data_IF_963498322078
#
_entry.id   IF_963498322078
#
_cell.length_a   1.000
_cell.length_b   1.000
_cell.length_c   1.000
_cell.angle_alpha   90.00
_cell.angle_beta   90.00
_cell.angle_gamma   90.00
#
_symmetry.space_group_name_H-M   'P 1'
#
loop_
_entity.id
_entity.type
_entity.pdbx_description
1 polymer ?
#
# COMPACT_ATOMS: atom_id res chain seq x y z
N UNK A 1 -5.86 17.57 12.41
CA UNK A 1 -5.94 18.77 11.59
C UNK A 1 -4.19 19.07 11.32
N UNK A 2 -3.29 18.62 12.31
CA UNK A 2 -1.87 19.20 12.55
C UNK A 2 -1.14 18.30 11.60
N UNK A 3 -1.55 16.86 11.51
CA UNK A 3 -1.36 15.72 10.69
C UNK A 3 -1.62 16.32 9.31
N UNK A 4 -2.77 16.51 8.88
CA UNK A 4 -3.19 17.11 7.33
C UNK A 4 -2.12 18.02 6.94
N UNK A 5 -1.57 19.31 7.97
CA UNK A 5 -0.98 19.75 7.49
C UNK A 5 0.39 19.67 7.70
N UNK A 6 0.84 18.68 7.84
CA UNK A 6 2.15 17.91 7.68
C UNK A 6 1.84 17.28 6.34
N UNK A 7 1.15 16.27 5.86
CA UNK A 7 0.85 15.87 4.51
C UNK A 7 1.04 16.55 3.27
N UNK A 8 0.42 18.00 3.88
CA UNK A 8 0.34 19.13 2.54
C UNK A 8 1.61 19.41 2.38
N UNK A 9 2.47 19.59 3.52
CA UNK A 9 3.71 20.11 3.74
C UNK A 9 4.68 19.12 2.69
N UNK A 10 4.59 17.95 2.94
CA UNK A 10 5.22 16.76 2.09
C UNK A 10 4.48 17.06 0.76
N UNK A 11 3.40 16.71 0.22
CA UNK A 11 3.03 16.93 -1.20
C UNK A 11 3.56 17.85 -1.80
N UNK A 12 3.35 19.05 -1.36
CA UNK A 12 3.97 20.53 -1.96
C UNK A 12 5.57 20.07 -2.30
N UNK A 13 6.26 19.67 -1.23
CA UNK A 13 8.08 19.43 -1.59
C UNK A 13 7.98 18.46 -2.55
N UNK A 14 7.19 17.36 -2.97
CA UNK A 14 7.30 16.48 -3.99
C UNK A 14 6.81 16.68 -5.08
N UNK A 15 5.31 18.07 -4.85
CA UNK A 15 5.06 18.19 -6.26
C UNK A 15 3.75 17.08 -6.63
N UNK A 16 2.90 16.71 -5.57
CA UNK A 16 2.35 15.91 -5.31
C UNK A 16 1.12 16.61 -5.47
N UNK A 17 -0.83 15.96 -5.85
CA UNK A 17 -1.95 16.55 -6.01
C UNK A 17 -2.23 16.55 -4.54
N UNK A 18 -3.16 16.74 -3.77
CA UNK A 18 -3.52 17.05 -2.65
C UNK A 18 -5.52 17.15 -3.28
N UNK A 19 -6.17 16.14 -3.23
CA UNK A 19 -6.98 15.22 -3.71
C UNK A 19 -8.36 14.93 -2.69
N UNK A 20 -9.40 15.96 -2.76
CA UNK A 20 -10.77 15.37 -1.40
C UNK A 20 -10.77 13.82 -1.03
N UNK A 21 -10.54 13.02 -1.91
CA UNK A 21 -10.46 12.03 -1.38
C UNK A 21 -9.31 10.96 -1.79
N UNK A 22 -8.65 10.75 -1.48
CA UNK A 22 -7.41 9.63 -1.85
C UNK A 22 -6.42 8.72 -0.62
N UNK A 23 -6.15 7.65 -0.76
CA UNK A 23 -5.03 7.38 0.25
C UNK A 23 -3.78 7.96 0.55
N UNK A 24 -2.94 7.61 1.69
CA UNK A 24 -1.70 7.43 2.03
C UNK A 24 -1.17 6.59 2.57
N UNK A 25 -0.21 5.92 2.44
CA UNK A 25 0.46 4.97 3.09
C UNK A 25 2.05 5.48 3.06
N UNK A 26 2.21 5.74 4.49
CA UNK A 26 3.45 6.01 5.20
C UNK A 26 4.22 4.19 5.69
N UNK A 27 5.72 4.19 5.16
CA UNK A 27 6.44 3.36 5.24
C UNK A 27 7.64 3.33 6.68
N UNK A 28 7.57 2.73 7.35
CA UNK A 28 7.99 3.03 8.70
C UNK A 28 9.42 2.81 8.26
N UNK A 29 10.52 4.14 8.51
CA UNK A 29 11.83 3.39 9.04
C UNK A 29 12.70 2.67 9.89
N UNK A 30 11.72 2.25 10.59
CA UNK A 30 11.54 1.09 11.25
C UNK A 30 12.40 -0.21 10.68
N UNK A 31 11.59 -0.32 9.71
CA UNK A 31 12.08 -1.65 8.55
C UNK A 31 11.73 -3.19 9.15
N UNK A 32 10.90 -3.23 10.20
CA UNK A 32 10.98 -4.86 11.05
C UNK A 32 10.28 -5.55 10.25
N UNK A 33 11.08 -6.59 10.31
CA UNK A 33 11.05 -8.13 9.12
C UNK A 33 9.74 -8.69 9.24
N UNK A 34 8.81 -8.58 8.60
CA UNK A 34 7.68 -9.56 8.62
C UNK A 34 6.07 -8.68 9.78
N UNK A 35 6.45 -7.45 10.02
CA UNK A 35 5.52 -6.89 10.93
C UNK A 35 4.77 -5.78 10.29
N UNK A 36 2.81 -5.84 10.50
CA UNK A 36 2.86 -4.81 10.35
C UNK A 36 3.00 -3.62 10.84
N UNK A 37 3.63 -2.55 10.57
CA UNK A 37 4.55 -1.31 11.04
C UNK A 37 4.53 0.18 10.28
N UNK A 38 3.32 -0.45 9.28
CA UNK A 38 3.31 1.08 8.65
C UNK A 38 1.85 1.15 8.55
N UNK A 39 1.49 2.21 8.13
CA UNK A 39 0.35 3.41 8.23
C UNK A 39 -0.47 3.62 6.76
N UNK A 40 -1.88 3.02 7.17
CA UNK A 40 -2.73 3.19 5.86
C UNK A 40 -3.49 4.20 6.60
N UNK A 41 -3.71 5.44 5.59
CA UNK A 41 -4.29 6.71 5.56
C UNK A 41 -5.46 6.89 4.50
N UNK A 42 -7.06 7.26 5.24
CA UNK A 42 -8.07 7.67 3.75
C UNK A 42 -7.89 9.17 3.94
N UNK A 43 -7.75 10.30 3.30
CA UNK A 43 -7.86 11.19 3.60
C UNK A 43 -9.59 11.58 2.46
N UNK A 44 -10.51 12.40 3.31
CA UNK A 44 -11.65 12.89 3.05
C UNK A 44 -11.92 14.27 2.87
N UNK A 45 -12.61 14.84 2.62
CA UNK A 45 -12.80 16.79 2.61
C UNK A 45 -12.69 16.56 4.36
N UNK A 46 -13.33 16.03 5.31
CA UNK A 46 -13.84 16.14 6.23
C UNK A 46 -12.73 16.10 7.82
N UNK A 47 -11.67 15.41 6.70
CA UNK A 47 -10.37 14.27 7.47
C UNK A 47 -9.72 13.57 7.57
N UNK A 48 -8.54 13.08 8.28
CA UNK A 48 -8.02 11.75 7.81
C UNK A 48 -8.91 10.96 8.81
N UNK A 49 -8.85 9.65 8.35
CA UNK A 49 -8.41 8.27 9.54
C UNK A 49 -7.62 7.48 8.95
N UNK A 50 -6.75 6.44 9.88
CA UNK A 50 -5.31 5.91 9.43
C UNK A 50 -5.61 4.58 10.40
N UNK A 51 -5.18 3.38 9.77
CA UNK A 51 -5.05 2.14 9.54
C UNK A 51 -3.47 1.82 9.58
N UNK A 52 -3.59 0.33 10.53
CA UNK A 52 -2.21 -0.16 10.49
C UNK A 52 -2.21 -1.45 8.98
N UNK A 53 -1.06 -1.01 8.21
CA UNK A 53 -0.96 -2.24 7.58
C UNK A 53 0.28 -2.45 7.23
N UNK A 54 1.04 -2.96 5.91
CA UNK A 54 2.20 -3.25 5.45
C UNK A 54 2.45 -2.69 4.23
N UNK A 55 3.43 -2.10 4.04
CA UNK A 55 3.84 -1.44 2.59
C UNK A 55 4.65 -2.57 1.78
N UNK A 56 5.40 -3.50 2.98
CA UNK A 56 5.76 -4.28 1.97
C UNK A 56 5.60 -5.96 2.02
N UNK A 57 6.63 -6.70 1.04
CA UNK A 57 6.14 -7.93 1.29
C UNK A 57 6.61 -9.01 2.59
N UNK A 58 5.93 -10.03 2.97
CA UNK A 58 6.10 -10.91 4.30
C UNK A 58 7.46 -11.58 4.07
N UNK A 59 8.35 -12.18 4.90
CA UNK A 59 9.29 -13.04 4.58
C UNK A 59 9.19 -14.35 3.84
N UNK A 60 7.66 -14.82 3.87
CA UNK A 60 7.83 -16.18 2.79
C UNK A 60 8.14 -15.49 1.48
N UNK A 61 7.89 -14.41 1.01
CA UNK A 61 7.91 -13.97 -0.06
C UNK A 61 9.34 -13.24 -0.77
N UNK A 62 10.19 -12.89 0.35
CA UNK A 62 11.42 -12.17 0.46
C UNK A 62 12.02 -13.35 0.11
N UNK A 63 12.03 -14.74 1.00
CA UNK A 63 12.63 -15.40 0.84
C UNK A 63 12.28 -16.61 -0.76
N UNK A 64 11.28 -16.69 -1.06
CA UNK A 64 10.84 -17.33 -2.08
C UNK A 64 10.26 -16.74 -2.95
N UNK A 65 11.01 -16.64 -4.10
CA UNK A 65 10.66 -14.98 -5.11
C UNK A 65 9.75 -15.79 -6.32
N UNK A 66 8.60 -14.60 -6.19
CA UNK A 66 7.74 -15.04 -7.19
C UNK A 66 8.25 -14.83 -8.62
N UNK A 67 9.11 -14.10 -8.85
CA UNK A 67 9.47 -13.02 -10.05
C UNK A 67 11.13 -13.56 -9.78
N UNK A 68 12.01 -13.73 -11.30
CA UNK A 68 13.13 -14.29 -10.96
C UNK A 68 13.91 -12.80 -10.93
N UNK A 69 13.12 -11.80 -11.50
CA UNK A 69 13.94 -9.77 -10.93
C UNK A 69 13.78 -9.66 -9.80
N UNK A 70 13.42 -10.63 -9.07
CA UNK A 70 12.88 -10.05 -7.54
C UNK A 70 11.38 -9.73 -6.96
N UNK A 71 11.76 -9.85 -5.27
CA UNK A 71 10.22 -8.98 -4.89
C UNK A 71 9.93 -7.86 -4.89
N UNK A 72 8.75 -7.97 -5.36
CA UNK A 72 8.32 -6.19 -5.91
C UNK A 72 8.14 -5.54 -4.43
N UNK A 73 8.62 -4.11 -3.87
CA UNK A 73 9.21 -3.14 -3.38
C UNK A 73 8.02 -1.96 -3.76
N UNK A 74 6.63 -1.66 -3.89
CA UNK A 74 6.36 -0.17 -4.34
C UNK A 74 7.13 1.02 -4.05
N UNK A 75 7.39 1.83 -5.00
CA UNK A 75 8.49 2.80 -4.48
C UNK A 75 8.04 4.05 -3.94
N UNK A 76 8.08 4.93 -3.10
CA UNK A 76 8.01 5.82 -2.65
C UNK A 76 6.92 7.20 -4.38
N UNK A 77 5.80 7.27 -4.30
CA UNK A 77 5.56 8.22 -5.46
C UNK A 77 3.78 8.44 -5.00
N UNK A 78 3.64 9.35 -6.13
CA UNK A 78 2.46 9.23 -6.24
C UNK A 78 1.72 8.88 -7.23
N UNK A 79 0.65 8.09 -7.51
CA UNK A 79 -0.45 6.88 -8.22
C UNK A 79 -1.44 7.34 -8.95
N UNK A 80 -1.47 8.56 -9.56
CA UNK A 80 -2.99 8.94 -9.68
C UNK A 80 -3.98 7.90 -10.23
N UNK A 81 -5.00 7.82 -10.13
CA UNK A 81 -6.30 7.30 -10.49
C UNK A 81 -5.62 5.60 -10.99
N UNK A 82 -5.07 4.83 -9.95
CA UNK A 82 -4.01 3.57 -10.52
C UNK A 82 -5.03 2.48 -10.14
N UNK A 83 -5.50 2.43 -9.32
CA UNK A 83 -6.75 1.52 -8.28
C UNK A 83 -8.17 1.86 -8.67
N UNK A 84 -8.78 0.41 -8.86
CA UNK A 84 -10.21 0.84 -8.94
C UNK A 84 -11.12 -1.00 -8.02
N UNK A 85 -11.90 -0.72 -7.25
CA UNK A 85 -12.61 -1.93 -6.79
C UNK A 85 -13.12 -2.82 -7.57
N UNK A 86 -12.63 -3.85 -7.48
CA UNK A 86 -12.21 -5.51 -8.28
C UNK A 86 -12.01 -6.21 -7.54
N UNK A 87 -12.18 -7.65 -7.46
CA UNK A 87 -11.42 -8.96 -6.70
C UNK A 87 -10.32 -9.36 -6.99
N UNK A 88 -9.78 -9.03 -5.67
CA UNK A 88 -8.37 -9.43 -5.64
C UNK A 88 -8.31 -11.14 -5.48
N UNK A 89 -7.69 -11.60 -6.74
CA UNK A 89 -7.22 -12.82 -6.79
C UNK A 89 -8.53 -13.84 -7.54
N UNK A 90 -9.63 -12.78 -7.53
CA UNK A 90 -10.89 -13.75 -8.08
C UNK A 90 -11.79 -13.73 -6.90
N UNK A 91 -11.82 -13.87 -5.61
CA UNK A 91 -12.61 -13.94 -4.42
C UNK A 91 -13.10 -12.66 -3.52
N UNK A 92 -12.75 -11.97 -3.05
CA UNK A 92 -13.22 -10.83 -2.79
C UNK A 92 -12.85 -9.08 -2.87
N UNK A 93 -13.40 -8.72 -3.09
CA UNK A 93 -13.48 -7.03 -3.20
C UNK A 93 -12.48 -5.86 -2.08
N UNK A 94 -11.61 -5.75 -3.68
CA UNK A 94 -10.53 -5.01 -2.65
C UNK A 94 -9.77 -4.08 -4.12
N UNK A 95 -8.85 -3.16 -3.48
CA UNK A 95 -8.31 -2.10 -4.77
C UNK A 95 -7.54 -2.59 -5.58
N UNK A 96 -8.11 -2.88 -7.12
CA UNK A 96 -6.73 -3.74 -8.00
C UNK A 96 -5.87 -3.09 -8.50
N UNK A 97 -5.05 -3.19 -8.87
CA UNK A 97 -4.12 -2.28 -9.49
C UNK A 97 -4.45 -2.15 -10.97
N UNK A 98 -4.49 -1.45 -11.74
CA UNK A 98 -5.08 -0.80 -13.16
C UNK A 98 -4.16 -0.26 -13.52
N UNK A 99 -3.20 0.73 -13.71
CA UNK A 99 -1.94 1.35 -14.40
C UNK A 99 -0.93 0.77 -13.42
N UNK A 100 0.18 0.73 -14.76
CA UNK A 100 1.46 0.76 -14.16
C UNK A 100 1.96 1.23 -12.79
N UNK A 101 2.95 1.01 -12.39
CA UNK A 101 3.25 1.64 -11.06
C UNK A 101 5.08 1.25 -11.30
N UNK A 102 5.82 1.98 -10.56
CA UNK A 102 7.44 1.89 -9.82
C UNK A 102 7.14 0.70 -9.11
N UNK A 103 8.43 -0.17 -9.05
CA UNK A 103 8.54 -1.27 -8.36
C UNK A 103 9.97 -1.76 -7.97
N UNK A 104 11.05 -1.37 -6.72
CA UNK A 104 12.17 -1.69 -6.83
C UNK A 104 12.14 -3.29 -7.04
N UNK A 105 13.10 -4.16 -7.07
CA UNK A 105 13.25 -5.82 -7.38
C UNK A 105 14.28 -6.32 -6.15
N UNK A 106 13.62 -6.46 -5.33
CA UNK A 106 14.61 -7.10 -4.11
C UNK A 106 14.68 -8.93 -4.39
N UNK A 107 16.41 -8.96 -4.60
CA UNK A 107 16.46 -10.19 -5.22
C UNK A 107 17.37 -10.80 -4.10
N UNK A 108 17.90 -9.92 -2.64
CA UNK A 108 18.75 -11.14 -1.81
C UNK A 108 18.55 -12.13 -0.98
N UNK A 109 16.81 -12.45 -1.31
CA UNK A 109 16.20 -13.34 0.15
C UNK A 109 16.80 -13.18 1.22
N UNK A 110 17.00 -12.17 1.60
CA UNK A 110 16.64 -11.90 3.04
C UNK A 110 15.91 -11.65 3.67
N UNK A 111 15.39 -10.98 4.84
CA UNK A 111 14.52 -11.11 5.83
C UNK A 111 13.71 -9.38 5.58
N UNK A 112 14.33 -8.55 4.94
CA UNK A 112 13.99 -7.66 4.97
C UNK A 112 13.59 -6.58 2.98
N UNK A 113 12.32 -6.33 3.03
CA UNK A 113 12.28 -5.75 2.05
C UNK A 113 12.94 -4.38 1.72
N UNK A 114 13.87 -4.28 0.82
CA UNK A 114 15.08 -3.47 0.05
C UNK A 114 14.97 -3.08 -0.89
N UNK A 115 15.06 -1.29 -0.98
CA UNK A 115 15.11 -0.75 -2.08
C UNK A 115 16.22 -0.91 -2.96
N UNK A 116 15.62 -1.77 -3.93
CA UNK A 116 17.39 -1.74 -4.84
C UNK A 116 17.46 -0.73 -6.38
N UNK A 117 18.51 -0.90 -6.87
CA UNK A 117 18.65 -0.16 -8.20
C UNK A 117 18.03 -0.14 -9.16
N UNK A 118 17.50 -1.96 -9.30
CA UNK A 118 16.59 -2.33 -10.42
C UNK A 118 15.31 -1.71 -10.47
N UNK A 119 14.85 -0.65 -11.04
CA UNK A 119 13.44 -0.29 -10.52
C UNK A 119 12.40 -1.13 -12.38
N UNK A 120 11.74 -1.47 -11.96
CA UNK A 120 10.34 -2.07 -12.75
C UNK A 120 9.56 -1.33 -12.86
N UNK A 121 8.71 -1.26 -14.25
CA UNK A 121 7.63 -0.73 -14.33
C UNK A 121 6.12 -1.57 -14.35
N UNK A 122 5.49 -1.09 -14.70
CA UNK A 122 4.51 -2.45 -15.28
C UNK A 122 3.14 -2.20 -14.27
N UNK A 123 1.93 -3.19 -14.87
CA UNK A 123 0.83 -3.72 -13.59
C UNK A 123 1.29 -5.51 -13.33
N UNK A 124 1.91 -5.55 -12.19
CA UNK A 124 2.23 -6.32 -11.31
C UNK A 124 1.19 -6.97 -10.01
N UNK A 125 0.32 -6.38 -10.08
CA UNK A 125 -0.86 -6.95 -9.16
C UNK A 125 -1.19 -6.34 -7.79
N UNK A 126 -0.14 -5.35 -7.55
CA UNK A 126 0.02 -4.49 -6.39
C UNK A 126 -1.10 -3.66 -6.10
N UNK A 127 -1.71 -4.85 -5.62
CA UNK A 127 -2.95 -4.41 -5.00
C UNK A 127 -3.40 -3.55 -3.48
N UNK A 128 -4.35 -3.15 -2.87
CA UNK A 128 -4.36 -2.70 -1.56
C UNK A 128 -6.05 -3.58 -1.18
N UNK A 129 -5.73 -4.43 -0.15
CA UNK A 129 -6.29 -5.19 0.22
C UNK A 129 -5.88 -5.82 1.98
N UNK A 130 -7.27 -6.92 2.52
CA UNK A 130 -6.91 -7.28 3.32
C UNK A 130 -6.08 -8.60 3.75
N UNK A 131 -5.35 -8.60 4.91
CA UNK A 131 -4.47 -10.10 5.16
C UNK A 131 -6.26 -11.35 5.55
N UNK A 132 -6.40 -11.35 6.48
CA UNK A 132 -7.23 -12.58 6.86
C UNK A 132 -8.65 -12.26 7.04
N UNK A 133 -9.28 -12.80 7.19
CA UNK A 133 -10.96 -12.14 6.76
C UNK A 133 -11.98 -12.32 7.91
N UNK A 134 -11.11 -13.01 8.49
CA UNK A 134 -11.72 -13.13 10.18
C UNK A 134 -11.02 -12.52 11.40
N UNK A 135 -9.81 -12.83 11.64
CA UNK A 135 -9.22 -11.96 12.68
C UNK A 135 -7.67 -10.75 12.22
N UNK A 136 -7.31 -10.20 13.10
CA UNK A 136 -6.30 -9.05 12.89
C UNK A 136 -4.79 -10.38 12.86
N UNK A 137 -4.61 -10.27 11.89
CA UNK A 137 -3.07 -10.47 11.51
C UNK A 137 -1.83 -9.96 12.32
N UNK A 138 -0.89 -10.76 13.20
CA UNK A 138 0.18 -9.92 14.06
C UNK A 138 1.09 -10.25 12.46
N UNK A 139 1.59 -11.13 12.21
CA UNK A 139 2.62 -10.87 10.44
C UNK A 139 1.88 -11.22 9.28
N UNK A 140 2.91 -10.60 8.64
CA UNK A 140 2.55 -10.40 7.05
C UNK A 140 2.69 -11.36 6.22
N UNK A 141 3.33 -12.73 6.32
CA UNK A 141 4.21 -14.08 6.13
C UNK A 141 3.61 -14.10 4.46
N UNK A 142 2.52 -14.35 4.11
CA UNK A 142 1.79 -14.82 2.65
C UNK A 142 1.11 -14.05 2.33
N UNK A 143 0.69 -12.42 3.18
CA UNK A 143 -0.23 -11.73 2.79
C UNK A 143 0.21 -11.03 1.31
N UNK A 144 1.13 -10.35 2.10
CA UNK A 144 1.91 -9.73 0.37
C UNK A 144 3.06 -10.41 0.24
N UNK A 145 3.05 -10.12 -1.13
CA UNK A 145 4.30 -10.09 -2.12
C UNK A 145 4.28 -8.76 -2.67
N UNK A 146 4.25 -8.07 -1.99
CA UNK A 146 4.82 -6.66 -2.55
C UNK A 146 3.15 -5.72 -2.52
N UNK A 147 2.30 -6.41 -2.34
CA UNK A 147 0.57 -5.45 -2.28
C UNK A 147 0.83 -4.66 -1.13
N UNK A 148 -0.02 -3.39 -0.93
CA UNK A 148 -0.34 -2.76 0.46
C UNK A 148 -1.42 -3.64 1.42
N UNK A 149 -1.50 -3.98 2.84
CA UNK A 149 -2.44 -4.84 3.17
C UNK A 149 -2.45 -4.22 4.38
N UNK A 150 -3.87 -4.23 5.10
CA UNK A 150 -3.97 -3.88 6.23
C UNK A 150 -4.29 -5.09 6.93
N UNK A 151 -3.88 -4.94 8.29
CA UNK A 151 -3.89 -6.10 8.78
C UNK A 151 -5.34 -6.55 9.76
N UNK A 152 -6.28 -5.92 9.27
CA UNK A 152 -7.35 -5.62 10.54
C UNK A 152 -8.57 -5.79 9.47
N UNK A 153 -9.67 -6.71 9.01
CA UNK A 153 -10.21 -7.25 8.35
C UNK A 153 -11.47 -6.03 8.20
N UNK A 154 -11.63 -5.72 9.84
CA UNK A 154 -13.00 -4.91 10.18
C UNK A 154 -12.62 -3.06 9.61
N UNK A 155 -11.31 -2.97 9.56
CA UNK A 155 -10.62 -1.58 8.69
C UNK A 155 -10.71 -1.66 7.55
N UNK A 156 -10.07 -2.65 6.31
CA UNK A 156 -10.43 -2.83 5.28
C UNK A 156 -11.72 -2.61 4.80
N UNK A 157 -12.80 -3.37 5.70
CA UNK A 157 -14.12 -2.58 5.36
C UNK A 157 -14.67 -1.84 5.45
N UNK A 158 -14.01 -0.85 6.68
CA UNK A 158 -14.36 0.57 6.32
C UNK A 158 -13.69 1.36 5.04
N UNK A 159 -12.72 0.99 5.07
CA UNK A 159 -11.86 1.70 3.90
C UNK A 159 -12.54 1.57 2.44
N UNK A 160 -13.18 0.36 2.53
CA UNK A 160 -14.07 0.12 1.12
C UNK A 160 -15.44 0.69 1.26
N UNK A 161 -16.12 0.91 2.74
CA UNK A 161 -17.03 1.72 3.09
C UNK A 161 -16.90 3.24 2.70
N UNK A 162 -15.77 3.87 2.73
CA UNK A 162 -15.60 4.99 2.58
C UNK A 162 -15.27 4.97 0.52
N UNK A 163 -14.29 4.42 0.45
CA UNK A 163 -14.45 4.43 -1.25
C UNK A 163 -15.42 4.02 -2.17
N UNK A 164 -16.36 3.53 -1.37
CA UNK A 164 -17.71 3.47 -2.32
C UNK A 164 -18.83 4.87 -1.82
N UNK A 165 -18.56 5.37 -0.61
CA UNK A 165 -19.25 6.60 -0.48
C UNK A 165 -18.92 8.16 -1.12
N UNK A 166 -17.25 7.66 -1.48
CA UNK A 166 -16.84 8.57 -2.41
C UNK A 166 -17.23 8.98 -3.85
N UNK A 167 -18.04 7.82 -4.70
CA UNK A 167 -18.29 7.74 -5.63
C UNK A 167 -17.39 7.73 -6.85
N UNK A 168 -16.12 7.58 -6.32
CA UNK A 168 -15.27 7.87 -7.61
C UNK A 168 -14.95 6.79 -8.26
N UNK A 169 -14.82 6.09 -9.05
CA UNK A 169 -14.55 4.78 -9.98
C UNK A 169 -12.85 4.35 -10.33
N UNK A 170 -11.87 4.91 -9.72
CA UNK A 170 -10.67 5.17 -9.48
C UNK A 170 -10.01 5.72 -8.28
N UNK A 171 -9.03 5.26 -7.76
CA UNK A 171 -8.69 5.42 -6.45
C UNK A 171 -7.07 6.72 -6.72
N UNK A 172 -6.71 6.94 -6.44
CA UNK A 172 -5.08 7.91 -6.19
C UNK A 172 -4.36 7.08 -4.59
N UNK A 173 -3.12 6.84 -4.82
CA UNK A 173 -2.47 6.14 -3.17
C UNK A 173 -0.72 7.15 -3.89
N UNK A 174 -0.79 7.99 -2.90
CA UNK A 174 0.59 7.75 -2.56
C UNK A 174 1.62 7.65 -1.20
N UNK A 175 2.23 6.79 -1.95
CA UNK A 175 3.09 6.10 -1.07
C UNK A 175 4.48 7.20 -0.23
N UNK A 176 4.73 7.30 0.86
CA UNK A 176 5.69 8.08 1.14
C UNK A 176 6.11 6.94 2.13
N UNK A 177 7.41 7.84 2.80
CA UNK A 177 8.53 7.09 3.39
C UNK A 177 7.97 7.75 4.82
N UNK A 178 8.99 7.41 6.05
CA UNK A 178 8.04 8.35 7.01
C UNK A 178 8.91 9.24 7.48
N UNK A 179 8.82 10.76 8.10
CA UNK A 179 9.24 11.89 7.94
C UNK A 179 9.01 12.89 9.03
#
# INVERSE_FOLDING_TARGET
EFRRVLFRSQFNKFGYKWLDFHFIGIRSNADLPNVFDDIFYVVTKNGLTHYTCTTNAGTHWLMNLLNPKGTAVLKPNQYIDTWQIGLHQGKYQAFVQVKPVEVYRDKNKNNKAEESLVIDKGLFGINIHRANDKIVSKFIDKWSAGCQVLNNPSDFATVLTYAKLSNQKSFTYTLLKEF
#
